data_IF_372897089765
#
_entry.id   IF_372897089765
#
_cell.length_a   1.000
_cell.length_b   1.000
_cell.length_c   1.000
_cell.angle_alpha   90.00
_cell.angle_beta   90.00
_cell.angle_gamma   90.00
#
_symmetry.space_group_name_H-M   'P 1'
#
loop_
_entity.id
_entity.type
_entity.pdbx_description
1 polymer ?
#
# COMPACT_ATOMS: atom_id res chain seq x y z
N UNK A 1 -28.78 -14.11 -5.42
CA UNK A 1 -28.07 -13.45 -5.13
C UNK A 1 -27.91 -12.46 -6.26
N UNK A 2 -28.33 -10.81 -6.35
CA UNK A 2 -27.96 -10.29 -7.17
C UNK A 2 -27.35 -10.40 -8.47
N UNK A 3 -27.44 -10.50 -9.30
CA UNK A 3 -26.36 -10.87 -10.98
C UNK A 3 -25.53 -9.99 -11.23
N UNK A 4 -25.46 -8.65 -10.63
CA UNK A 4 -24.28 -7.83 -10.20
C UNK A 4 -23.15 -8.15 -9.43
N UNK A 5 -23.54 -8.99 -8.15
CA UNK A 5 -22.81 -9.54 -7.06
C UNK A 5 -21.99 -10.93 -7.84
N UNK A 6 -22.77 -11.68 -8.24
CA UNK A 6 -22.17 -12.67 -8.74
C UNK A 6 -20.64 -12.68 -9.40
N UNK A 7 -19.60 -13.66 -9.38
CA UNK A 7 -18.43 -13.37 -9.74
C UNK A 7 -18.28 -14.67 -10.72
N UNK A 8 -19.48 -15.48 -11.16
CA UNK A 8 -19.57 -16.66 -11.60
C UNK A 8 -19.74 -16.28 -12.86
N UNK A 9 -18.41 -17.48 -13.63
CA UNK A 9 -17.20 -17.51 -15.18
C UNK A 9 -16.05 -16.80 -14.75
N UNK A 10 -16.30 -15.53 -13.89
CA UNK A 10 -14.94 -14.76 -13.68
C UNK A 10 -13.63 -15.69 -12.95
N UNK A 11 -12.06 -15.00 -13.40
CA UNK A 11 -10.96 -15.77 -12.96
C UNK A 11 -10.42 -14.51 -11.95
N UNK A 12 -10.29 -15.27 -10.78
CA UNK A 12 -9.32 -14.21 -10.18
C UNK A 12 -7.88 -14.69 -9.97
N UNK A 13 -7.02 -13.41 -9.79
CA UNK A 13 -5.74 -13.55 -8.52
C UNK A 13 -5.89 -13.16 -7.71
N UNK A 14 -5.13 -14.00 -6.56
CA UNK A 14 -5.15 -13.30 -5.28
C UNK A 14 -3.12 -13.67 -4.72
N UNK A 15 -2.61 -12.72 -4.21
CA UNK A 15 -1.45 -12.44 -3.74
C UNK A 15 -1.09 -12.87 -2.40
N UNK A 16 -0.60 -13.68 -2.09
CA UNK A 16 -0.38 -13.82 -0.40
C UNK A 16 -1.67 -14.50 -0.03
N UNK A 17 -2.14 -15.71 -0.75
CA UNK A 17 -3.36 -16.14 -0.46
C UNK A 17 -3.19 -17.19 0.73
N UNK A 18 -2.03 -17.56 1.13
CA UNK A 18 -1.85 -18.89 1.70
C UNK A 18 -2.26 -18.36 3.15
N UNK A 19 -2.44 -17.39 3.92
CA UNK A 19 -2.84 -16.70 5.68
C UNK A 19 -3.64 -15.38 5.14
N UNK A 20 -4.19 -15.52 6.64
CA UNK A 20 -4.66 -14.12 7.05
C UNK A 20 -5.78 -13.80 6.29
N UNK A 21 -5.74 -12.33 5.35
CA UNK A 21 -6.10 -11.43 4.62
C UNK A 21 -6.55 -12.24 3.32
N UNK A 22 -5.43 -12.62 2.50
CA UNK A 22 -5.27 -12.62 1.30
C UNK A 22 -6.39 -14.70 1.77
N UNK A 23 -6.09 -15.14 2.25
CA UNK A 23 -6.50 -16.82 2.46
C UNK A 23 -8.18 -15.83 2.54
N UNK A 24 -8.63 -15.05 3.21
CA UNK A 24 -10.15 -14.55 3.65
C UNK A 24 -10.75 -14.29 2.37
N UNK A 25 -9.82 -13.31 1.98
CA UNK A 25 -9.70 -12.69 0.31
C UNK A 25 -10.61 -14.30 -0.92
N UNK A 26 -9.90 -15.09 -0.59
CA UNK A 26 -9.45 -16.12 -1.64
C UNK A 26 -10.82 -16.66 -1.46
N UNK A 27 -10.86 -17.24 -0.28
CA UNK A 27 -12.30 -18.00 0.49
C UNK A 27 -13.63 -17.39 -0.77
N UNK A 28 -13.75 -16.22 0.03
CA UNK A 28 -14.91 -15.25 -0.21
C UNK A 28 -15.17 -15.08 -1.98
N UNK A 29 -14.05 -15.25 -2.84
CA UNK A 29 -14.24 -14.81 -3.92
C UNK A 29 -14.53 -16.64 -4.57
N UNK A 30 -13.87 -17.05 -4.22
CA UNK A 30 -14.73 -18.24 -4.66
C UNK A 30 -16.04 -18.58 -4.04
N UNK A 31 -16.68 -18.40 -2.93
CA UNK A 31 -17.79 -18.30 -2.59
C UNK A 31 -18.98 -17.60 -3.55
N UNK A 32 -18.52 -16.29 -3.84
CA UNK A 32 -18.92 -15.53 -5.14
C UNK A 32 -18.86 -16.17 -6.30
N UNK A 33 -18.59 -17.09 -6.41
CA UNK A 33 -18.41 -18.12 -7.73
C UNK A 33 -16.92 -17.68 -8.69
N UNK A 34 -16.04 -17.15 -8.13
CA UNK A 34 -14.68 -16.78 -9.16
C UNK A 34 -13.87 -18.31 -9.36
N UNK A 35 -13.28 -18.33 -10.09
CA UNK A 35 -12.14 -19.65 -9.95
C UNK A 35 -10.94 -18.74 -9.98
N UNK A 36 -9.68 -19.50 -9.06
CA UNK A 36 -8.89 -18.59 -8.42
C UNK A 36 -7.52 -19.35 -9.12
N UNK A 37 -6.72 -18.46 -9.22
CA UNK A 37 -5.34 -18.45 -9.04
C UNK A 37 -4.84 -18.13 -8.24
N UNK A 38 -4.34 -19.09 -7.38
CA UNK A 38 -3.63 -18.37 -5.75
C UNK A 38 -2.12 -18.25 -5.62
N UNK A 39 -1.59 -17.05 -5.27
CA UNK A 39 0.08 -17.09 -5.45
C UNK A 39 0.27 -16.99 -3.59
N UNK A 40 1.23 -17.70 -2.75
CA UNK A 40 1.58 -17.14 -2.22
C UNK A 40 3.47 -17.86 -2.57
N UNK A 41 4.63 -17.54 -1.40
CA UNK A 41 5.39 -18.75 -1.44
C UNK A 41 5.43 -19.98 -1.57
N UNK A 42 6.44 -20.62 -2.29
CA UNK A 42 5.98 -21.68 -1.87
C UNK A 42 6.08 -22.31 -0.73
N UNK A 43 5.05 -23.50 -0.44
CA UNK A 43 5.06 -24.05 1.02
C UNK A 43 3.10 -24.66 1.05
N UNK A 44 2.78 -25.24 2.02
CA UNK A 44 1.85 -26.11 2.40
C UNK A 44 0.34 -25.45 2.64
N UNK A 45 0.25 -24.25 3.10
CA UNK A 45 -0.29 -22.90 2.98
C UNK A 45 -1.26 -22.57 1.82
N UNK A 46 -0.56 -22.47 1.32
CA UNK A 46 -1.52 -21.49 -0.31
C UNK A 46 -2.52 -23.06 -0.63
N UNK A 47 -1.66 -24.62 -0.94
CA UNK A 47 -2.08 -25.85 -1.52
C UNK A 47 -3.33 -25.52 -0.31
N UNK A 48 -3.44 -25.80 1.11
CA UNK A 48 -4.42 -25.77 2.22
C UNK A 48 -5.64 -24.90 1.49
N UNK A 49 -5.40 -23.97 1.35
CA UNK A 49 -6.34 -22.97 0.84
C UNK A 49 -7.28 -23.49 -0.81
N UNK A 50 -6.15 -23.84 -1.43
CA UNK A 50 -6.88 -24.41 -2.47
C UNK A 50 -7.59 -25.73 -2.05
N UNK A 51 -7.20 -26.08 -1.30
CA UNK A 51 -8.41 -27.92 -1.16
C UNK A 51 -9.45 -27.17 -0.36
N UNK A 52 -9.14 -26.60 0.31
CA UNK A 52 -10.95 -25.78 1.17
C UNK A 52 -11.34 -25.13 0.34
N UNK A 53 -11.54 -24.79 -0.91
CA UNK A 53 -11.54 -23.97 -2.19
C UNK A 53 -12.43 -24.95 -2.70
N UNK A 54 -11.63 -26.17 -2.82
CA UNK A 54 -12.28 -27.69 -3.86
C UNK A 54 -13.55 -28.22 -3.16
N UNK A 55 -13.21 -28.09 -1.54
CA UNK A 55 -13.92 -29.00 -0.48
C UNK A 55 -15.43 -28.25 -0.77
N UNK A 56 -15.41 -26.71 -1.24
CA UNK A 56 -16.56 -25.95 -0.74
C UNK A 56 -17.14 -26.25 -1.97
N UNK A 57 -16.37 -26.74 -3.41
CA UNK A 57 -17.18 -26.91 -4.47
C UNK A 57 -16.61 -25.66 -5.25
N UNK A 58 -15.00 -24.86 -5.04
CA UNK A 58 -14.90 -24.16 -5.74
C UNK A 58 -13.67 -24.70 -6.72
N UNK A 59 -13.45 -23.78 -7.30
CA UNK A 59 -11.93 -23.88 -8.18
C UNK A 59 -10.96 -23.29 -8.11
N UNK A 60 -9.54 -23.70 -7.81
CA UNK A 60 -8.46 -22.90 -7.37
C UNK A 60 -7.28 -24.26 -7.78
N UNK A 61 -6.69 -22.77 -8.82
CA UNK A 61 -4.68 -23.50 -9.24
C UNK A 61 -4.16 -22.72 -8.54
N UNK A 62 -2.44 -23.41 -7.94
CA UNK A 62 -1.76 -22.74 -7.24
C UNK A 62 -0.94 -22.18 -8.22
N UNK A 63 -0.26 -21.13 -8.10
CA UNK A 63 1.04 -20.14 -8.89
C UNK A 63 1.98 -20.04 -8.05
N UNK A 64 2.56 -20.81 -7.21
CA UNK A 64 3.72 -20.44 -5.91
C UNK A 64 5.06 -19.61 -6.80
N UNK A 65 5.23 -18.16 -5.95
CA UNK A 65 6.36 -17.94 -6.59
C UNK A 65 6.83 -16.34 -5.44
N UNK A 66 7.64 -15.84 -5.56
CA UNK A 66 7.95 -14.58 -5.14
C UNK A 66 7.29 -13.50 -5.80
N UNK A 67 6.39 -12.89 -5.06
CA UNK A 67 5.73 -11.99 -6.32
C UNK A 67 6.28 -10.61 -6.67
N UNK A 68 7.54 -10.33 -6.09
CA UNK A 68 8.96 -9.54 -6.86
C UNK A 68 9.16 -9.69 -7.71
N UNK A 69 9.09 -10.99 -7.93
CA UNK A 69 9.81 -11.54 -9.30
C UNK A 69 9.16 -11.23 -10.93
N UNK A 70 9.97 -10.59 -11.72
CA UNK A 70 8.99 -10.12 -12.92
C UNK A 70 8.51 -11.51 -13.39
N UNK A 71 9.11 -13.02 -13.27
CA UNK A 71 8.52 -14.04 -14.08
C UNK A 71 7.54 -14.77 -13.06
N UNK A 72 7.12 -14.38 -11.86
CA UNK A 72 6.16 -14.25 -11.22
C UNK A 72 4.65 -14.00 -11.74
N UNK A 73 4.95 -12.43 -12.19
CA UNK A 73 3.62 -12.01 -13.03
C UNK A 73 3.60 -11.98 -13.76
N UNK A 74 4.37 -12.93 -14.65
CA UNK A 74 4.07 -13.52 -16.47
C UNK A 74 3.20 -15.11 -15.60
N UNK A 75 3.81 -15.96 -14.94
CA UNK A 75 3.82 -17.13 -14.55
C UNK A 75 2.22 -17.12 -13.94
N UNK A 76 1.67 -16.47 -13.55
CA UNK A 76 0.30 -16.02 -12.41
C UNK A 76 -0.29 -16.02 -13.75
N UNK A 77 -0.11 -14.82 -14.14
CA UNK A 77 -1.20 -14.25 -15.57
C UNK A 77 -1.10 -16.20 -16.66
N UNK A 78 -0.14 -16.31 -17.15
CA UNK A 78 -0.05 -17.83 -17.87
C UNK A 78 -1.02 -19.13 -17.38
N UNK A 79 -0.85 -18.90 -15.76
CA UNK A 79 -1.72 -20.17 -14.78
C UNK A 79 -3.22 -19.84 -15.34
N UNK A 80 -3.73 -18.26 -14.97
CA UNK A 80 -5.14 -17.77 -15.22
C UNK A 80 -5.65 -18.40 -16.58
N UNK A 81 -4.80 -18.33 -17.60
CA UNK A 81 -5.10 -18.43 -19.16
C UNK A 81 -4.93 -20.04 -19.59
N UNK A 82 -4.12 -20.56 -19.13
CA UNK A 82 -4.09 -21.59 -19.31
C UNK A 82 -4.97 -22.81 -18.97
N UNK A 83 -5.31 -22.47 -17.46
CA UNK A 83 -6.76 -23.15 -16.57
C UNK A 83 -8.22 -22.86 -16.42
N UNK A 84 -7.82 -21.47 -16.90
CA UNK A 84 -9.66 -20.80 -16.91
C UNK A 84 -9.67 -20.27 -18.10
N UNK A 85 -8.70 -20.10 -19.13
CA UNK A 85 -8.84 -18.78 -20.53
C UNK A 85 -8.81 -17.61 -20.36
N UNK A 86 -8.99 -16.81 -19.25
CA UNK A 86 -9.38 -15.50 -18.96
C UNK A 86 -8.74 -15.19 -17.72
N UNK A 87 -8.47 -13.90 -17.65
CA UNK A 87 -8.03 -13.17 -16.22
C UNK A 87 -9.21 -11.85 -16.08
N UNK A 88 -10.21 -11.79 -14.90
CA UNK A 88 -10.88 -10.91 -14.58
C UNK A 88 -10.71 -9.65 -13.57
N UNK A 89 -9.83 -10.71 -12.74
CA UNK A 89 -9.37 -9.47 -10.86
C UNK A 89 -8.22 -9.79 -10.96
N UNK A 90 -7.67 -8.86 -10.11
CA UNK A 90 -6.29 -8.82 -9.42
C UNK A 90 -6.71 -8.64 -8.07
N UNK A 91 -6.08 -9.41 -6.88
CA UNK A 91 -5.99 -9.14 -5.77
C UNK A 91 -4.68 -9.08 -5.04
N UNK A 92 -4.11 -7.95 -5.04
CA UNK A 92 -2.69 -7.28 -4.69
C UNK A 92 -2.80 -7.55 -2.93
N UNK A 93 -2.37 -8.80 -2.40
CA UNK A 93 -2.40 -8.59 -1.39
C UNK A 93 -0.84 -8.85 -0.51
N UNK A 94 -0.53 -9.82 -1.13
CA UNK A 94 0.75 -10.26 -0.43
C UNK A 94 1.50 -8.97 -0.25
N UNK A 95 2.49 -9.32 1.42
CA UNK A 95 2.94 -8.18 2.14
C UNK A 95 3.79 -9.24 2.98
N UNK A 96 4.90 -7.83 3.67
CA UNK A 96 5.78 -8.33 5.09
C UNK A 96 5.78 -6.97 5.80
N UNK A 97 6.04 -7.48 7.00
CA UNK A 97 7.08 -6.43 7.83
C UNK A 97 8.20 -6.82 8.66
N UNK A 98 8.90 -5.47 8.28
CA UNK A 98 10.59 -5.41 8.46
C UNK A 98 10.34 -4.00 9.71
N UNK A 99 10.10 -3.51 10.75
CA UNK A 99 9.78 -2.39 11.34
C UNK A 99 10.81 -2.53 12.13
N UNK A 100 11.31 -1.08 12.20
CA UNK A 100 12.62 -0.25 12.43
C UNK A 100 12.41 1.36 12.31
N UNK A 101 13.09 2.14 13.37
CA UNK A 101 13.12 3.28 12.93
C UNK A 101 13.77 3.70 12.42
N UNK A 102 13.94 5.15 11.83
CA UNK A 102 13.81 5.45 10.39
C UNK A 102 15.81 5.69 10.78
N UNK A 103 16.02 6.07 11.61
CA UNK A 103 17.42 5.83 11.81
C UNK A 103 18.43 4.74 12.01
N UNK A 104 17.76 3.97 12.16
CA UNK A 104 18.52 2.52 12.56
C UNK A 104 17.72 0.80 11.88
N UNK A 105 17.12 1.26 10.49
CA UNK A 105 16.79 0.67 9.61
C UNK A 105 17.72 0.30 9.12
N UNK A 106 18.06 -1.18 8.27
CA UNK A 106 19.34 -1.20 7.34
C UNK A 106 18.52 -1.28 5.68
N UNK A 107 19.55 -1.07 4.97
CA UNK A 107 19.12 -1.52 3.45
C UNK A 107 18.55 -2.43 3.64
N UNK A 108 18.56 -3.76 3.65
CA UNK A 108 18.13 -4.40 4.11
C UNK A 108 16.62 -4.97 4.11
N UNK A 109 16.15 -4.15 5.47
CA UNK A 109 14.75 -4.22 6.16
C UNK A 109 14.32 -3.62 5.05
N UNK A 110 15.21 -1.95 4.45
CA UNK A 110 14.21 -1.01 3.66
C UNK A 110 13.55 -1.80 2.12
N UNK A 111 14.67 -2.57 1.48
CA UNK A 111 14.28 -3.37 0.09
C UNK A 111 13.60 -4.06 0.21
N UNK A 112 13.41 -4.99 1.51
CA UNK A 112 12.82 -6.62 1.46
C UNK A 112 11.24 -5.70 1.11
N UNK A 113 11.04 -4.91 1.95
CA UNK A 113 9.66 -4.48 1.76
C UNK A 113 9.42 -3.85 0.70
N UNK A 114 9.83 -2.83 0.35
CA UNK A 114 9.54 -2.04 -1.20
C UNK A 114 9.58 -3.14 -1.98
N UNK A 115 10.61 -3.94 -1.84
CA UNK A 115 10.67 -5.45 -3.02
C UNK A 115 8.70 -6.23 -3.13
N UNK A 116 8.60 -6.63 -2.14
CA UNK A 116 7.55 -7.52 -1.78
C UNK A 116 6.33 -6.39 -2.26
N UNK A 117 6.16 -5.46 -1.37
CA UNK A 117 4.72 -4.62 -1.52
C UNK A 117 4.79 -3.91 -2.67
N UNK A 118 5.39 -2.59 -3.00
CA UNK A 118 5.40 -2.36 -4.16
C UNK A 118 5.85 -2.30 -5.31
N UNK A 119 6.96 -3.24 -5.19
CA UNK A 119 6.98 -3.99 -6.74
C UNK A 119 6.36 -4.86 -7.04
N UNK A 120 5.66 -6.11 -6.15
CA UNK A 120 5.12 -6.90 -6.32
C UNK A 120 3.76 -6.65 -6.72
N UNK A 121 3.31 -5.48 -5.97
CA UNK A 121 1.86 -4.71 -6.57
C UNK A 121 1.91 -4.46 -8.24
N UNK A 122 2.84 -3.91 -8.43
CA UNK A 122 3.40 -2.94 -9.57
C UNK A 122 3.74 -4.32 -10.84
N UNK A 123 4.45 -5.45 -10.45
CA UNK A 123 4.87 -6.50 -11.38
C UNK A 123 3.05 -7.40 -11.64
N UNK A 124 2.40 -7.70 -10.54
CA UNK A 124 1.07 -8.03 -11.43
C UNK A 124 0.18 -7.02 -12.03
N UNK A 125 -0.01 -6.02 -11.43
CA UNK A 125 -0.83 -4.95 -12.12
C UNK A 125 -0.50 -4.95 -13.67
N UNK A 126 1.07 -4.81 -14.00
CA UNK A 126 1.59 -4.76 -15.21
C UNK A 126 1.22 -5.50 -16.21
N UNK A 127 1.19 -6.87 -15.54
CA UNK A 127 0.73 -8.31 -16.34
C UNK A 127 -0.85 -7.71 -16.60
N UNK A 128 -1.21 -8.23 -15.86
CA UNK A 128 -2.88 -8.41 -16.19
C UNK A 128 -3.36 -6.43 -16.69
N UNK A 129 -2.70 -5.63 -16.67
CA UNK A 129 -3.28 -4.28 -17.26
C UNK A 129 -3.06 -4.59 -18.64
N UNK A 130 -1.86 -5.11 -19.50
CA UNK A 130 -1.55 -5.32 -20.14
C UNK A 130 -2.04 -6.25 -21.31
N UNK A 131 -2.82 -7.53 -20.88
CA UNK A 131 -3.75 -8.35 -20.98
C UNK A 131 -4.66 -7.78 -21.44
N UNK A 132 -5.87 -7.18 -19.99
CA UNK A 132 -6.79 -6.42 -20.18
C UNK A 132 -6.88 -5.35 -21.44
N UNK A 133 -5.98 -4.71 -21.60
CA UNK A 133 -5.65 -3.66 -22.79
C UNK A 133 -5.56 -4.18 -24.02
N UNK A 134 -4.89 -5.20 -24.20
CA UNK A 134 -4.99 -6.36 -25.42
C UNK A 134 -6.28 -6.73 -25.61
N UNK A 135 -7.07 -7.18 -24.60
CA UNK A 135 -8.39 -7.88 -24.90
C UNK A 135 -9.25 -7.00 -25.28
N UNK A 136 -9.01 -5.89 -24.89
CA UNK A 136 -10.29 -4.35 -25.24
C UNK A 136 -9.88 -4.14 -26.72
N UNK A 137 -8.68 -3.81 -26.83
CA UNK A 137 -9.01 -3.61 -28.48
C UNK A 137 -8.76 -5.25 -29.45
N UNK A 138 -8.84 -6.43 -29.16
CA UNK A 138 -9.81 -7.02 -30.17
C UNK A 138 -11.09 -7.74 -30.03
N UNK A 139 -11.93 -6.92 -28.99
CA UNK A 139 -13.08 -6.68 -28.58
C UNK A 139 -13.90 -5.71 -28.99
N UNK A 140 -12.58 -4.25 -29.72
CA UNK A 140 -13.05 -3.37 -30.09
C UNK A 140 -14.22 -2.31 -28.74
N UNK A 141 -14.14 -2.98 -27.84
CA UNK A 141 -14.69 -2.02 -26.63
C UNK A 141 -14.29 -2.86 -25.50
N UNK A 142 -14.62 -2.19 -24.36
CA UNK A 142 -13.93 -2.42 -22.82
C UNK A 142 -14.33 -3.21 -21.97
N UNK A 143 -13.06 -3.86 -21.73
CA UNK A 143 -13.36 -5.24 -20.76
C UNK A 143 -14.28 -4.84 -19.28
N UNK A 144 -14.36 -5.90 -18.54
CA UNK A 144 -14.89 -5.64 -17.67
C UNK A 144 -13.70 -6.31 -16.13
N UNK A 145 -12.87 -5.69 -15.94
CA UNK A 145 -11.71 -5.82 -15.09
C UNK A 145 -11.40 -4.90 -13.73
N UNK A 146 -11.07 -5.92 -12.98
CA UNK A 146 -11.04 -5.18 -11.39
C UNK A 146 -9.69 -5.59 -11.12
N UNK A 147 -8.89 -4.19 -10.61
CA UNK A 147 -7.92 -4.51 -9.32
C UNK A 147 -7.85 -4.09 -8.16
N UNK A 148 -7.85 -4.76 -6.72
CA UNK A 148 -8.02 -4.74 -5.70
C UNK A 148 -6.55 -4.35 -5.05
N UNK A 149 -6.11 -3.92 -4.75
CA UNK A 149 -4.68 -3.10 -4.10
C UNK A 149 -4.63 -3.25 -2.07
N UNK A 150 -3.81 -3.96 -1.28
CA UNK A 150 -4.03 -3.83 -0.29
C UNK A 150 -2.67 -3.10 0.18
N UNK A 151 -3.65 -1.66 0.31
CA UNK A 151 -2.53 -0.52 1.28
C UNK A 151 -2.38 -0.67 2.72
N UNK A 152 -2.42 0.82 3.43
CA UNK A 152 -2.26 0.84 4.79
C UNK A 152 -2.60 2.41 5.03
N UNK A 153 -3.21 2.23 6.37
CA UNK A 153 -3.61 4.00 6.96
C UNK A 153 -1.86 4.30 7.33
N UNK A 154 -0.94 3.23 7.72
CA UNK A 154 0.34 3.60 7.76
C UNK A 154 0.94 4.75 7.27
N UNK A 155 0.29 4.95 6.04
CA UNK A 155 0.96 5.78 5.38
C UNK A 155 0.70 6.98 5.18
N UNK A 156 -0.59 7.25 5.64
CA UNK A 156 -1.47 8.60 6.73
C UNK A 156 -0.77 8.89 7.87
N UNK A 157 -0.92 7.79 8.49
CA UNK A 157 -0.34 7.91 10.09
C UNK A 157 1.13 8.51 10.09
N UNK A 158 1.62 8.22 9.18
CA UNK A 158 2.95 8.48 9.65
C UNK A 158 3.55 7.65 10.45
N UNK A 159 2.98 6.28 10.94
CA UNK A 159 3.60 5.43 11.64
C UNK A 159 5.12 5.36 12.17
N UNK A 160 5.54 5.57 13.30
CA UNK A 160 6.67 5.30 13.90
C UNK A 160 7.48 4.04 13.67
N UNK A 161 8.52 3.75 13.40
CA UNK A 161 9.09 2.56 13.33
C UNK A 161 8.68 1.80 11.79
N UNK A 162 7.95 2.59 10.94
CA UNK A 162 7.58 2.01 9.91
C UNK A 162 7.69 2.76 8.39
N UNK A 163 8.65 3.22 8.24
CA UNK A 163 9.10 4.15 7.03
C UNK A 163 9.34 3.23 5.95
N UNK A 164 9.70 2.21 5.81
CA UNK A 164 9.38 1.79 4.46
C UNK A 164 8.10 0.93 4.14
N UNK A 165 7.67 0.49 5.03
CA UNK A 165 6.35 -0.07 4.98
C UNK A 165 5.45 1.15 4.68
N UNK A 166 5.07 2.25 5.38
CA UNK A 166 4.49 3.78 5.16
C UNK A 166 4.81 3.95 3.46
N UNK A 167 6.32 4.24 3.08
CA UNK A 167 6.41 4.47 1.81
C UNK A 167 5.90 3.68 0.81
N UNK A 168 5.92 2.38 1.44
CA UNK A 168 5.04 1.18 0.27
C UNK A 168 3.65 1.26 0.18
N UNK A 169 3.24 1.34 0.88
CA UNK A 169 1.98 1.54 1.04
C UNK A 169 1.04 2.92 0.32
N UNK A 170 1.89 4.02 0.68
CA UNK A 170 1.80 5.52 -0.25
C UNK A 170 2.13 5.16 -1.74
N UNK A 171 3.03 4.18 -1.79
CA UNK A 171 3.31 4.30 -3.31
C UNK A 171 1.99 3.27 -4.24
N UNK A 172 1.67 2.11 -3.29
CA UNK A 172 0.74 1.44 -3.59
C UNK A 172 -0.65 1.97 -4.09
N UNK A 173 -1.28 3.07 -2.80
CA UNK A 173 -2.37 3.91 -3.03
C UNK A 173 -1.91 5.29 -4.34
N UNK A 174 -0.80 5.63 -4.42
CA UNK A 174 -0.63 6.25 -5.96
C UNK A 174 -0.77 5.86 -7.20
N UNK A 175 -0.19 4.24 -7.23
CA UNK A 175 -0.14 3.42 -8.15
C UNK A 175 -1.59 2.66 -8.13
N UNK A 176 -2.54 2.73 -7.34
CA UNK A 176 -3.98 2.56 -7.57
C UNK A 176 -4.60 4.02 -8.42
N UNK A 177 -4.23 4.94 -8.51
CA UNK A 177 -5.33 6.79 -8.69
C UNK A 177 -4.33 6.07 -10.04
N UNK A 178 -3.28 6.30 -10.25
CA UNK A 178 -2.35 5.99 -11.07
C UNK A 178 -3.18 4.74 -12.60
N UNK A 179 -3.39 3.55 -12.09
CA UNK A 179 -4.14 2.99 -12.85
C UNK A 179 -5.77 3.07 -13.09
N UNK A 180 -5.70 3.39 -11.97
CA UNK A 180 -7.54 4.09 -12.69
C UNK A 180 -7.86 4.54 -13.90
N UNK A 181 -6.79 5.64 -13.62
CA UNK A 181 -6.58 6.76 -14.78
C UNK A 181 -6.54 5.96 -15.80
N UNK A 182 -5.05 5.76 -15.62
CA UNK A 182 -4.60 5.31 -17.21
C UNK A 182 -5.18 4.11 -18.36
N UNK A 183 -5.86 3.05 -17.05
CA UNK A 183 -6.50 2.09 -17.68
C UNK A 183 -8.09 2.12 -17.70
N UNK A 184 -8.83 2.92 -17.52
CA UNK A 184 -10.36 3.28 -17.51
C UNK A 184 -11.20 3.06 -18.68
N UNK A 185 -10.73 3.32 -19.86
CA UNK A 185 -10.96 3.51 -21.03
C UNK A 185 -10.94 2.34 -21.57
N UNK A 186 -9.95 1.32 -20.88
CA UNK A 186 -9.92 -0.28 -21.40
C UNK A 186 -11.09 -0.62 -20.21
N UNK A 187 -11.77 -0.33 -19.93
CA UNK A 187 -12.69 -1.11 -18.88
C UNK A 187 -11.99 -1.67 -17.22
N UNK A 188 -11.16 -1.15 -17.29
CA UNK A 188 -10.07 -1.15 -15.80
C UNK A 188 -10.71 -0.33 -14.81
N UNK A 189 -11.30 -0.93 -13.98
CA UNK A 189 -11.36 -0.33 -11.99
C UNK A 189 -10.60 -0.82 -11.02
N UNK A 190 -9.50 -0.03 -10.54
CA UNK A 190 -8.30 -0.09 -9.91
C UNK A 190 -8.41 0.41 -8.37
N UNK A 191 -9.03 -0.03 -7.47
CA UNK A 191 -8.97 0.78 -5.87
C UNK A 191 -8.00 0.05 -4.72
N UNK A 192 -8.06 -0.06 -3.85
CA UNK A 192 -7.33 0.63 -2.71
C UNK A 192 -8.33 -0.11 -1.36
N UNK A 193 -7.54 -0.96 -0.70
CA UNK A 193 -8.36 -0.92 0.79
C UNK A 193 -7.06 -0.98 1.44
N UNK A 194 -7.41 0.06 3.15
CA UNK A 194 -6.47 0.04 4.11
C UNK A 194 -7.32 -0.64 5.30
N UNK A 195 -7.06 -2.40 5.22
CA UNK A 195 -7.65 -3.08 6.21
C UNK A 195 -6.85 -3.00 7.55
N UNK A 196 -7.94 -3.54 8.42
CA UNK A 196 -7.52 -3.43 10.20
C UNK A 196 -8.08 -4.93 10.27
N UNK A 197 -7.33 -5.97 9.90
CA UNK A 197 -7.44 -7.25 10.40
C UNK A 197 -6.25 -7.66 11.52
N UNK A 198 -6.73 -8.81 12.68
CA UNK A 198 -5.92 -9.80 13.20
C UNK A 198 -5.49 -10.82 12.52
N UNK A 199 -4.26 -10.76 11.56
CA UNK A 199 -3.21 -11.90 11.62
C UNK A 199 -2.16 -11.83 12.82
N UNK A 200 -1.16 -13.16 11.73
CA UNK A 200 -0.43 -13.44 12.38
C UNK A 200 0.48 -12.47 12.03
N UNK A 201 0.51 -11.54 11.32
CA UNK A 201 1.52 -10.37 11.09
C UNK A 201 0.90 -8.63 11.76
N UNK A 202 -0.15 -8.93 12.24
CA UNK A 202 -0.24 -7.56 13.05
C UNK A 202 -0.77 -8.28 14.86
N UNK A 203 -1.04 -9.76 14.89
CA UNK A 203 -1.21 -10.09 16.39
C UNK A 203 -0.50 -9.54 17.70
N UNK A 204 0.76 -9.40 17.54
CA UNK A 204 1.54 -8.02 18.26
C UNK A 204 0.68 -7.09 18.36
N UNK A 205 0.30 -6.39 17.92
CA UNK A 205 -0.15 -4.74 18.20
C UNK A 205 -1.60 -4.88 18.54
N UNK A 206 -2.53 -5.78 18.32
CA UNK A 206 -3.93 -5.98 18.09
C UNK A 206 -4.17 -7.02 19.11
N UNK A 207 -3.83 -7.12 20.36
CA UNK A 207 -3.75 -8.07 21.29
C UNK A 207 -4.28 -9.53 20.68
N UNK A 208 -5.10 -10.28 22.34
CA UNK A 208 -5.55 -11.32 21.79
C UNK A 208 -7.16 -11.06 21.19
N UNK A 209 -7.58 -12.42 20.36
CA UNK A 209 -8.76 -11.87 19.58
C UNK A 209 -9.83 -11.94 21.12
N UNK A 210 -11.08 -11.69 21.19
CA UNK A 210 -12.10 -11.12 22.61
C UNK A 210 -12.94 -12.82 22.70
N UNK A 211 -13.08 -13.20 23.82
CA UNK A 211 -13.31 -14.68 24.29
C UNK A 211 -14.65 -14.46 23.87
N UNK A 212 -15.58 -15.79 23.31
CA UNK A 212 -16.54 -15.94 22.93
C UNK A 212 -17.61 -14.47 22.42
N UNK A 213 -16.83 -14.16 21.63
CA UNK A 213 -17.94 -13.13 20.76
C UNK A 213 -17.20 -12.97 19.31
N UNK A 214 -17.70 -12.20 18.58
CA UNK A 214 -17.78 -12.11 17.06
C UNK A 214 -16.36 -11.05 17.32
N UNK A 215 -15.24 -11.35 16.34
CA UNK A 215 -13.72 -10.57 16.73
C UNK A 215 -14.18 -9.57 15.67
N UNK A 216 -14.07 -8.33 15.94
CA UNK A 216 -14.60 -7.45 15.42
C UNK A 216 -13.10 -7.01 13.72
N UNK A 217 -12.12 -7.40 14.06
CA UNK A 217 -11.02 -7.22 13.58
C UNK A 217 -10.37 -8.78 13.09
N UNK A 218 -11.39 -9.72 12.51
CA UNK A 218 -11.31 -10.84 11.97
C UNK A 218 -11.14 -10.56 10.54
N UNK A 219 -10.21 -11.21 9.69
CA UNK A 219 -10.07 -10.87 8.44
C UNK A 219 -11.46 -10.91 7.37
N UNK A 220 -12.28 -11.90 7.75
CA UNK A 220 -13.83 -12.57 7.19
C UNK A 220 -14.40 -10.84 7.16
N UNK A 221 -13.89 -10.20 7.93
CA UNK A 221 -15.27 -8.92 7.69
C UNK A 221 -14.39 -7.82 6.76
N UNK A 222 -12.84 -7.91 6.15
CA UNK A 222 -12.35 -7.02 5.27
C UNK A 222 -13.14 -8.01 3.79
N UNK A 223 -13.37 -8.91 3.28
CA UNK A 223 -13.51 -9.75 2.52
C UNK A 223 -14.71 -9.11 1.64
N UNK A 224 -15.87 -8.68 2.27
CA UNK A 224 -17.32 -8.61 1.60
C UNK A 224 -16.82 -7.13 0.60
N UNK A 225 -15.74 -6.18 1.26
CA UNK A 225 -15.57 -5.02 0.06
C UNK A 225 -14.81 -5.37 -1.13
N UNK A 226 -13.64 -6.41 -0.55
CA UNK A 226 -13.31 -7.29 -1.75
C UNK A 226 -13.77 -7.69 -2.65
N UNK A 227 -14.95 -8.48 -2.45
CA UNK A 227 -15.88 -9.03 -3.41
C UNK A 227 -16.57 -8.12 -4.61
N UNK A 228 -17.62 -7.10 -3.65
CA UNK A 228 -17.61 -5.85 -3.71
C UNK A 228 -16.78 -5.37 -4.83
N UNK A 229 -16.24 -4.60 -4.71
CA UNK A 229 -15.14 -3.86 -5.46
C UNK A 229 -14.61 -4.29 -6.90
N UNK A 230 -14.65 -6.47 -6.33
CA UNK A 230 -14.13 -7.44 -7.23
C UNK A 230 -15.08 -7.62 -8.71
N UNK A 231 -16.62 -7.37 -8.31
CA UNK A 231 -18.09 -7.53 -8.78
C UNK A 231 -18.19 -6.64 -10.03
N UNK A 232 -19.57 -7.14 -10.84
CA UNK A 232 -20.20 -5.87 -11.51
C UNK A 232 -20.31 -4.58 -11.17
N UNK A 233 -20.81 -4.67 -9.63
CA UNK A 233 -21.00 -3.48 -9.02
C UNK A 233 -20.22 -2.97 -8.81
N UNK A 234 -19.39 -3.23 -8.49
CA UNK A 234 -18.41 -1.94 -8.00
C UNK A 234 -17.71 -1.03 -9.84
N UNK A 235 -18.69 -0.82 -10.71
CA UNK A 235 -18.26 -0.68 -11.72
C UNK A 235 -18.33 0.65 -12.20
N UNK A 236 -18.90 1.83 -10.73
CA UNK A 236 -18.89 3.31 -10.69
C UNK A 236 -17.39 3.56 -9.51
N UNK A 237 -17.04 2.59 -8.91
CA UNK A 237 -16.11 3.03 -8.24
C UNK A 237 -14.50 2.96 -8.97
N UNK A 238 -13.90 3.73 -8.97
CA UNK A 238 -12.61 3.66 -9.64
C UNK A 238 -11.62 4.94 -9.02
N UNK A 239 -10.17 4.24 -8.69
CA UNK A 239 -9.05 5.28 -7.80
C UNK A 239 -9.52 5.47 -6.26
N UNK A 240 -10.65 4.98 -5.60
CA UNK A 240 -10.70 4.95 -4.69
C UNK A 240 -9.72 4.85 -3.59
N UNK A 241 -9.74 4.77 -2.51
CA UNK A 241 -8.57 4.31 -1.33
C UNK A 241 -10.02 4.16 0.00
N UNK A 242 -10.42 2.79 0.39
CA UNK A 242 -11.22 2.16 1.46
C UNK A 242 -10.31 2.00 2.82
N UNK A 243 -10.49 2.55 3.56
CA UNK A 243 -10.33 1.97 5.43
C UNK A 243 -11.61 0.89 5.54
N UNK A 244 -11.01 -0.06 6.22
CA UNK A 244 -11.95 -1.30 6.22
C UNK A 244 -11.85 -2.26 7.43
N UNK A 245 -12.44 -2.08 8.25
CA UNK A 245 -12.56 -3.15 9.30
C UNK A 245 -13.69 -3.55 9.99
N UNK A 246 -14.07 -4.83 10.73
CA UNK A 246 -15.45 -4.61 11.24
C UNK A 246 -16.65 -4.43 10.62
N UNK A 247 -17.38 -3.36 10.82
CA UNK A 247 -18.58 -3.14 10.79
C UNK A 247 -18.51 -1.74 9.68
N UNK A 248 -16.89 -1.26 9.78
CA UNK A 248 -16.89 0.15 8.93
C UNK A 248 -16.08 -0.37 7.37
N UNK A 249 -16.99 0.41 6.32
CA UNK A 249 -16.43 0.91 5.45
C UNK A 249 -16.11 2.32 5.06
N UNK A 250 -15.20 3.16 5.05
CA UNK A 250 -14.97 4.21 5.16
C UNK A 250 -14.16 4.83 3.64
N UNK A 251 -14.34 5.54 2.78
CA UNK A 251 -13.60 6.12 2.18
C UNK A 251 -12.76 7.45 2.18
N UNK A 252 -11.64 7.28 1.39
CA UNK A 252 -10.51 8.22 2.05
C UNK A 252 -10.68 9.30 0.97
N UNK A 253 -10.55 10.84 1.74
CA UNK A 253 -10.71 12.02 0.45
C UNK A 253 -9.06 11.94 -0.05
N UNK A 254 -9.12 12.40 -1.43
CA UNK A 254 -7.80 12.05 -1.86
C UNK A 254 -7.04 13.20 -1.02
N UNK A 255 -5.49 13.72 -0.77
CA UNK A 255 -4.53 14.69 -0.91
C UNK A 255 -5.22 16.07 -1.19
N UNK A 256 -5.25 17.13 -0.52
CA UNK A 256 -5.51 18.02 -0.99
C UNK A 256 -4.90 19.35 -0.38
N UNK A 257 -4.57 20.46 -1.46
CA UNK A 257 -3.85 21.48 -1.09
C UNK A 257 -4.84 22.82 0.04
N UNK A 258 -4.04 22.13 1.48
CA UNK A 258 -4.58 23.42 2.33
C UNK A 258 -5.02 24.19 2.57
N UNK A 259 -3.33 25.05 1.73
CA UNK A 259 -3.31 26.58 1.34
C UNK A 259 -2.59 26.99 0.19
N UNK A 260 -2.71 28.20 -0.36
CA UNK A 260 -2.15 28.53 -1.49
C UNK A 260 -1.15 29.98 -1.24
N UNK A 261 -0.20 30.61 -1.71
CA UNK A 261 0.17 31.68 -1.07
C UNK A 261 0.98 31.94 -1.99
N UNK A 262 0.88 33.04 -3.18
CA UNK A 262 1.44 34.18 -3.65
C UNK A 262 2.52 35.03 -3.64
N UNK A 263 3.76 34.93 -3.82
CA UNK A 263 4.81 35.76 -3.80
C UNK A 263 4.48 37.18 -3.80
N UNK A 264 3.62 37.98 -4.71
CA UNK A 264 3.03 39.26 -4.41
C UNK A 264 2.62 39.50 -3.22
N UNK A 265 1.91 38.71 -2.87
CA UNK A 265 1.06 38.80 -1.71
C UNK A 265 1.55 38.95 -0.47
N UNK A 266 3.21 38.62 -0.55
CA UNK A 266 4.18 38.70 0.48
C UNK A 266 4.91 39.45 0.62
N UNK A 267 4.55 40.64 -0.72
CA UNK A 267 6.11 41.81 -0.97
C UNK A 267 6.88 41.64 -1.78
N UNK A 268 6.45 40.40 -2.55
CA UNK A 268 7.47 40.27 -3.79
C UNK A 268 6.86 41.23 -5.20
N UNK A 269 7.45 42.40 -5.58
CA UNK A 269 7.28 43.11 -6.75
C UNK A 269 7.26 42.08 -8.34
N UNK A 270 8.24 41.13 -8.14
CA UNK A 270 8.38 40.83 -9.56
C UNK A 270 7.69 39.21 -9.76
N UNK A 271 6.42 39.39 -8.30
CA UNK A 271 5.90 37.89 -8.15
C UNK A 271 6.59 36.82 -8.26
N UNK A 272 7.83 36.87 -8.21
CA UNK A 272 8.99 35.41 -7.91
C UNK A 272 9.01 35.40 -6.30
N UNK A 273 9.41 34.44 -5.72
CA UNK A 273 9.86 34.04 -4.75
C UNK A 273 11.36 34.95 -4.28
N UNK A 274 11.19 35.22 -3.14
CA UNK A 274 12.42 35.55 -2.16
C UNK A 274 12.33 34.55 -1.01
N UNK A 275 13.79 35.12 -0.47
CA UNK A 275 13.43 33.96 1.21
C UNK A 275 12.82 34.71 1.81
N UNK A 276 12.58 36.12 1.81
CA UNK A 276 12.17 37.50 3.06
C UNK A 276 10.67 36.86 2.81
N UNK A 277 10.31 36.95 1.57
CA UNK A 277 8.62 36.06 1.01
C UNK A 277 8.14 35.21 1.36
N UNK A 278 8.63 34.28 0.85
CA UNK A 278 8.70 33.03 1.30
C UNK A 278 8.52 32.93 3.13
N UNK A 279 9.24 33.37 4.08
CA UNK A 279 9.37 33.50 5.27
C UNK A 279 8.39 34.19 6.01
N UNK A 280 7.78 35.53 4.99
CA UNK A 280 6.70 35.89 5.49
C UNK A 280 5.52 35.34 5.27
N UNK A 281 5.00 34.75 4.11
CA UNK A 281 4.14 33.36 3.87
C UNK A 281 3.92 32.63 4.57
N UNK A 282 5.20 32.04 5.10
CA UNK A 282 5.18 30.52 6.00
C UNK A 282 5.37 30.88 7.50
N UNK A 283 5.49 32.38 8.02
CA UNK A 283 5.45 32.65 9.34
C UNK A 283 4.29 31.73 10.29
N UNK A 284 2.97 32.38 9.76
CA UNK A 284 2.16 31.76 10.62
C UNK A 284 1.58 30.45 10.20
N UNK A 285 2.61 29.34 9.29
CA UNK A 285 2.01 28.10 9.31
C UNK A 285 2.41 26.96 10.42
N UNK A 286 1.14 26.44 10.68
CA UNK A 286 1.45 25.92 12.14
C UNK A 286 1.33 24.30 11.44
N UNK A 287 2.41 23.29 12.13
CA UNK A 287 2.47 22.19 11.78
C UNK A 287 1.36 21.09 11.72
N UNK A 288 0.21 20.68 10.85
CA UNK A 288 -0.09 19.69 10.89
C UNK A 288 0.82 18.61 10.83
N UNK A 289 -0.24 17.19 11.66
CA UNK A 289 0.85 15.80 11.73
C UNK A 289 0.87 15.20 10.80
N UNK A 290 1.34 16.07 9.04
CA UNK A 290 0.68 15.37 7.84
C UNK A 290 -0.08 15.01 7.21
N UNK A 291 -0.16 14.21 6.77
CA UNK A 291 -1.29 13.08 6.42
C UNK A 291 -2.08 12.84 7.46
N UNK A 292 -1.69 12.65 8.79
CA UNK A 292 -2.47 12.33 9.54
C UNK A 292 -4.17 12.35 9.79
N UNK A 293 -4.94 11.78 9.68
CA UNK A 293 -6.35 11.97 10.02
C UNK A 293 -6.85 11.37 11.20
N UNK A 294 -7.41 12.31 11.98
CA UNK A 294 -7.76 11.99 13.26
C UNK A 294 -9.03 11.00 13.13
N UNK A 295 -9.92 11.21 12.37
CA UNK A 295 -10.90 10.62 11.86
C UNK A 295 -10.51 9.21 11.67
N UNK A 296 -9.76 8.77 11.01
CA UNK A 296 -9.39 7.07 11.26
C UNK A 296 -9.06 6.42 12.38
N UNK A 297 -8.29 7.21 13.23
CA UNK A 297 -7.83 7.07 14.55
C UNK A 297 -9.31 7.01 15.22
N UNK A 298 -10.45 7.71 15.14
CA UNK A 298 -11.57 7.83 15.94
C UNK A 298 -12.49 6.68 15.05
N UNK A 299 -12.34 6.15 13.60
CA UNK A 299 -13.08 4.62 13.62
C UNK A 299 -12.65 3.60 14.39
N UNK A 300 -11.26 3.76 14.85
CA UNK A 300 -10.85 2.56 15.59
C UNK A 300 -11.88 2.81 17.10
N UNK A 301 -11.67 3.55 17.67
CA UNK A 301 -12.36 3.50 19.11
C UNK A 301 -14.10 3.32 18.95
N UNK A 302 -15.19 3.63 17.84
CA UNK A 302 -16.22 3.26 17.37
C UNK A 302 -16.25 1.72 17.41
N UNK A 303 -15.19 1.06 16.77
CA UNK A 303 -15.73 -0.40 16.67
C UNK A 303 -15.89 -1.18 17.65
N UNK A 304 -15.52 -0.93 18.63
CA UNK A 304 -15.13 -1.46 20.10
C UNK A 304 -16.66 -1.10 20.94
N UNK A 305 -18.02 -0.71 20.29
CA UNK A 305 -19.19 -0.82 20.67
C UNK A 305 -20.16 -0.77 19.30
N UNK A 306 -20.98 -1.54 18.72
CA UNK A 306 -21.71 -1.06 17.61
C UNK A 306 -22.76 0.08 17.88
N UNK A 307 -22.31 1.12 17.38
CA UNK A 307 -23.30 2.45 17.47
C UNK A 307 -24.85 2.02 17.09
N UNK A 308 -25.67 2.47 17.54
CA UNK A 308 -27.15 2.19 17.46
C UNK A 308 -27.18 2.98 15.82
N UNK A 309 -28.10 2.50 14.92
CA UNK A 309 -28.35 2.39 13.85
C UNK A 309 -28.96 4.26 13.20
N UNK A 310 -28.97 4.88 14.78
CA UNK A 310 -29.11 6.20 14.29
C UNK A 310 -27.92 6.84 14.29
N UNK A 311 -26.69 6.56 14.28
CA UNK A 311 -25.40 6.99 14.48
C UNK A 311 -24.98 7.47 13.00
N UNK A 312 -25.66 6.67 12.21
CA UNK A 312 -25.13 6.93 10.24
C UNK A 312 -25.82 7.69 9.97
N UNK A 313 -27.19 7.82 10.15
CA UNK A 313 -27.65 9.10 9.37
C UNK A 313 -27.09 10.48 9.85
N UNK A 314 -26.75 10.96 10.78
CA UNK A 314 -25.94 12.26 11.02
C UNK A 314 -24.49 12.22 9.72
N UNK A 315 -23.63 11.92 9.58
CA UNK A 315 -22.55 12.04 8.65
C UNK A 315 -23.68 12.68 7.02
N UNK A 316 -24.64 12.09 6.57
CA UNK A 316 -24.83 12.56 5.64
C UNK A 316 -26.02 13.78 5.49
N UNK A 317 -26.35 14.13 6.68
CA UNK A 317 -27.08 15.64 7.03
C UNK A 317 -26.07 16.54 6.85
N UNK A 318 -25.00 16.46 7.53
CA UNK A 318 -23.78 17.86 7.79
C UNK A 318 -23.40 18.16 6.85
N UNK A 319 -23.43 17.52 5.29
CA UNK A 319 -22.92 18.46 4.34
C UNK A 319 -23.68 19.17 3.27
N UNK A 320 -24.79 19.35 3.62
CA UNK A 320 -25.61 20.10 2.95
C UNK A 320 -26.11 21.27 3.56
N UNK A 321 -25.53 21.22 4.33
CA UNK A 321 -25.61 23.05 5.19
C UNK A 321 -24.26 23.60 5.80
N UNK A 322 -23.95 24.54 4.51
CA UNK A 322 -23.40 25.25 4.48
C UNK A 322 -22.21 25.91 5.41
N UNK A 323 -21.02 25.81 6.10
CA UNK A 323 -20.16 26.27 7.32
C UNK A 323 -21.04 27.37 7.77
N UNK A 324 -20.98 27.26 9.01
CA UNK A 324 -20.25 28.08 10.14
C UNK A 324 -21.04 26.93 11.63
N UNK A 325 -20.16 27.20 12.19
CA UNK A 325 -20.53 26.50 13.68
C UNK A 325 -19.84 24.90 14.30
N UNK A 326 -19.11 24.67 14.05
CA UNK A 326 -18.32 23.73 13.91
C UNK A 326 -17.21 23.92 15.84
N UNK A 327 -17.72 25.19 16.48
CA UNK A 327 -16.56 25.42 17.72
C UNK A 327 -17.19 25.44 18.64
N UNK A 328 -18.58 24.71 19.56
CA UNK A 328 -19.11 24.10 20.50
C UNK A 328 -19.43 23.41 21.08
N UNK A 329 -19.50 22.25 20.73
CA UNK A 329 -20.15 20.83 20.77
C UNK A 329 -18.82 19.65 21.68
N UNK A 330 -17.66 20.63 21.47
CA UNK A 330 -16.60 19.72 22.49
C UNK A 330 -16.05 19.70 23.37
N UNK A 331 -16.99 20.35 24.39
CA UNK A 331 -16.61 20.93 25.83
C UNK A 331 -17.74 20.51 26.98
N UNK A 332 -18.45 19.32 26.96
CA UNK A 332 -19.63 18.90 27.61
C UNK A 332 -19.05 16.80 28.00
N UNK A 333 -18.63 16.88 29.39
CA UNK A 333 -18.54 15.10 29.69
C UNK A 333 -17.29 14.33 29.51
N UNK A 334 -15.93 14.82 30.24
CA UNK A 334 -15.03 14.20 30.28
C UNK A 334 -15.45 13.65 31.84
N UNK A 335 -15.69 11.94 31.97
CA UNK A 335 -15.51 11.34 33.14
C UNK A 335 -14.33 11.24 33.94
N UNK A 336 -13.94 11.86 35.20
CA UNK A 336 -12.88 12.27 35.80
C UNK A 336 -12.28 10.11 36.13
N UNK A 337 -11.43 10.17 35.57
CA UNK A 337 -11.00 8.73 36.30
C UNK A 337 -9.88 9.21 37.41
N UNK A 338 -9.61 8.25 38.46
CA UNK A 338 -8.66 8.49 39.86
C UNK A 338 -7.77 7.91 39.20
N UNK A 339 -6.52 9.17 39.82
CA UNK A 339 -4.92 8.89 40.00
C UNK A 339 -4.16 7.82 39.10
N UNK A 340 -3.63 7.84 38.12
CA UNK A 340 -2.42 7.36 37.63
C UNK A 340 -1.19 8.50 37.58
N UNK A 341 -0.27 8.02 38.72
CA UNK A 341 0.93 8.61 39.14
C UNK A 341 1.73 9.01 37.78
N UNK A 342 2.11 10.10 37.06
CA UNK A 342 3.12 10.38 36.04
C UNK A 342 4.74 9.74 36.98
N UNK A 343 5.42 9.17 35.70
CA UNK A 343 6.89 8.76 35.80
C UNK A 343 7.33 9.99 35.20
N UNK A 344 8.13 10.75 35.86
CA UNK A 344 9.15 12.03 35.74
C UNK A 344 9.78 12.53 34.18
N UNK A 345 9.61 12.96 33.85
CA UNK A 345 10.04 13.37 32.53
C UNK A 345 11.39 13.81 32.80
N UNK A 346 12.75 12.90 32.53
CA UNK A 346 14.50 12.86 32.41
C UNK A 346 14.39 13.38 31.32
N UNK A 347 14.81 14.99 31.01
CA UNK A 347 15.39 15.70 30.37
C UNK A 347 16.71 15.46 29.07
N UNK A 348 15.67 14.71 27.88
CA UNK A 348 16.52 14.27 26.44
C UNK A 348 18.26 14.56 26.56
N UNK A 349 18.39 16.13 27.32
CA UNK A 349 19.48 17.26 27.18
C UNK A 349 20.93 16.52 27.74
N UNK A 350 20.77 15.39 29.26
CA UNK A 350 21.62 14.90 29.74
C UNK A 350 22.20 13.45 29.53
N UNK A 351 21.22 13.16 28.49
CA UNK A 351 22.29 11.47 27.82
C UNK A 351 22.97 12.05 26.54
N UNK A 352 22.99 12.77 25.90
CA UNK A 352 23.93 13.27 24.79
C UNK A 352 25.25 14.16 25.48
N UNK A 353 25.55 14.08 26.32
CA UNK A 353 27.00 14.80 27.24
C UNK A 353 27.86 13.54 28.28
N UNK A 354 27.17 12.31 28.23
CA UNK A 354 28.47 11.18 28.06
C UNK A 354 29.06 10.41 27.20
N UNK A 355 28.63 10.71 25.99
CA UNK A 355 29.57 9.84 25.04
C UNK A 355 30.24 10.46 24.27
N UNK A 356 30.95 11.57 24.49
CA UNK A 356 31.99 11.99 23.69
C UNK A 356 33.41 12.25 23.89
N UNK A 357 34.34 10.70 23.96
CA UNK A 357 35.29 10.67 24.28
C UNK A 357 36.48 10.03 23.41
N UNK A 358 36.47 10.34 21.87
CA UNK A 358 37.38 10.29 21.16
C UNK A 358 37.64 11.29 19.83
N UNK A 359 39.09 12.24 20.80
CA UNK A 359 39.29 13.22 19.78
C UNK A 359 40.09 12.11 18.27
N UNK A 360 39.69 12.77 17.20
CA UNK A 360 40.54 12.84 16.13
C UNK A 360 40.57 13.99 15.41
N UNK A 361 41.81 13.93 15.33
CA UNK A 361 42.82 15.59 14.83
C UNK A 361 42.29 15.52 13.58
N UNK A 362 42.08 16.64 13.03
CA UNK A 362 42.17 17.21 11.54
C UNK A 362 43.50 17.27 10.87
N UNK A 363 44.11 16.52 9.98
CA UNK A 363 45.19 16.74 9.46
C UNK A 363 44.45 18.07 7.88
N UNK A 364 45.47 18.87 7.57
CA UNK A 364 45.51 19.81 7.09
C UNK A 364 45.84 19.46 5.67
N UNK A 365 45.03 20.28 4.32
CA UNK A 365 45.25 19.84 3.44
C UNK A 365 46.03 21.16 2.46
N UNK A 366 47.37 20.78 1.73
CA UNK A 366 47.65 21.99 1.28
C UNK A 366 46.95 22.07 -0.21
N UNK A 367 46.93 23.38 -1.03
CA UNK A 367 46.46 24.04 -2.13
C UNK A 367 47.72 23.78 -3.12
N UNK A 368 47.51 24.11 -4.52
CA UNK A 368 48.19 24.14 -5.66
C UNK A 368 47.79 23.14 -6.54
N UNK A 369 47.70 23.57 -7.89
CA UNK A 369 47.59 24.73 -8.80
C UNK A 369 48.02 24.38 -9.93
N UNK A 370 47.09 25.20 -11.10
CA UNK A 370 45.94 24.66 -12.75
C UNK A 370 47.68 24.73 -13.18
N UNK A 371 47.73 23.96 -14.78
CA UNK A 371 48.30 24.37 -16.01
C UNK A 371 47.47 23.56 -16.83
N UNK A 372 47.60 24.39 -18.08
CA UNK A 372 46.61 24.05 -19.16
C UNK A 372 47.67 22.79 -20.11
N UNK A 373 46.84 22.79 -21.19
CA UNK A 373 47.39 22.42 -22.78
C UNK A 373 47.10 21.05 -23.52
N UNK A 374 46.16 21.34 -24.37
CA UNK A 374 46.31 20.84 -25.66
C UNK A 374 45.61 19.45 -26.41
N UNK A 375 45.08 20.01 -27.17
CA UNK A 375 44.40 19.85 -28.55
C UNK A 375 45.29 17.61 -29.26
N UNK A 376 44.41 17.44 -29.49
CA UNK A 376 44.34 16.58 -31.15
C UNK A 376 43.47 15.11 -31.23
N UNK A 377 42.49 15.17 -32.07
CA UNK A 377 42.11 14.19 -32.21
C UNK A 377 42.64 13.75 -33.75
N UNK A 378 42.31 13.17 -35.27
CA UNK A 378 41.20 11.66 -34.88
C UNK A 378 41.61 10.34 -35.69
N UNK A 379 41.45 9.00 -35.25
CA UNK A 379 41.96 8.02 -36.08
C UNK A 379 40.91 6.98 -35.95
N UNK A 380 40.21 6.32 -37.20
CA UNK A 380 39.66 5.15 -36.72
C UNK A 380 40.42 4.47 -38.15
N UNK A 381 40.07 3.02 -38.28
CA UNK A 381 39.03 1.96 -38.04
C UNK A 381 40.60 0.58 -38.21
N UNK A 382 40.21 -0.55 -37.52
CA UNK A 382 40.33 -1.88 -37.97
C UNK A 382 39.64 -3.13 -37.38
N UNK A 383 39.17 -3.91 -38.37
CA UNK A 383 38.37 -5.11 -37.41
C UNK A 383 39.55 -6.19 -37.71
N UNK A 384 39.37 -7.42 -36.55
CA UNK A 384 39.92 -8.63 -37.11
C UNK A 384 39.39 -9.33 -36.31
N UNK A 385 38.59 -10.42 -37.13
CA UNK A 385 38.22 -11.65 -36.66
C UNK A 385 38.93 -12.73 -35.54
N UNK A 386 38.23 -13.51 -35.01
CA UNK A 386 38.78 -14.98 -34.87
C UNK A 386 38.80 -15.78 -33.61
N UNK A 387 37.81 -16.62 -33.50
CA UNK A 387 38.24 -18.06 -32.69
C UNK A 387 37.66 -18.25 -31.27
N UNK A 388 36.11 -18.90 -31.26
CA UNK A 388 36.75 -20.74 -30.54
C UNK A 388 36.69 -20.99 -29.00
N UNK A 389 35.92 -21.60 -28.45
CA UNK A 389 35.58 -22.55 -27.86
C UNK A 389 35.42 -22.19 -26.11
N UNK A 390 34.68 -23.67 -25.52
CA UNK A 390 34.04 -23.10 -24.55
C UNK A 390 35.43 -23.75 -23.14
N UNK A 391 34.76 -22.99 -22.21
CA UNK A 391 35.21 -23.41 -20.74
C UNK A 391 34.24 -23.59 -19.86
N UNK A 392 33.65 -25.02 -19.25
CA UNK A 392 33.13 -25.25 -17.69
C UNK A 392 33.77 -24.87 -16.93
N UNK A 393 32.82 -24.43 -15.61
CA UNK A 393 33.56 -23.52 -14.78
C UNK A 393 31.92 -23.52 -13.32
N UNK A 394 32.05 -24.88 -12.83
CA UNK A 394 30.96 -24.93 -11.93
C UNK A 394 31.68 -24.39 -10.56
N UNK A 395 30.85 -23.76 -9.86
CA UNK A 395 31.30 -22.87 -8.65
C UNK A 395 30.01 -23.03 -7.62
N UNK A 396 30.19 -24.31 -6.99
CA UNK A 396 29.04 -24.21 -5.47
C UNK A 396 29.39 -23.19 -5.05
N UNK A 397 28.34 -22.44 -4.13
CA UNK A 397 28.13 -21.62 -3.01
C UNK A 397 27.35 -22.18 -1.99
N UNK A 398 27.57 -22.34 -0.57
CA UNK A 398 27.25 -23.42 0.08
C UNK A 398 26.67 -22.06 0.94
N UNK A 399 25.45 -22.69 1.79
CA UNK A 399 24.50 -22.08 2.84
C UNK A 399 25.10 -22.03 3.90
N UNK A 400 24.93 -20.87 4.55
CA UNK A 400 25.46 -20.22 5.66
C UNK A 400 24.51 -19.62 6.04
#
# INVERSE_FOLDING_TARGET
MDDALTLTGRVAIVTGAGHGLGRAEALALARAGARLVLNDLPGDAVQAVAAEIAAAGGQAAVAAGDIAEWSTGERLLAAALQAYGRLDILVNNAGMLRDRMVFTMSEQEWDAVIRVHLRGHFVTTRFATAYWRDQAKTAGGPVCARIVNTSSEAFLLGSAGQPNYAAAKAGIAALTVTTARSCARYGVRANAICPRARTAMTAGLMGPAPDGSIDPLAPEHVAPLVVYLASPAGEAINGEVFVVHGGVAAVMDPPRIRAAFHACEHGSLDGMWTLESVGRALSGLSSSAGFACEDTLALATETIGFPPATALRRVGEQRDRGGEGVQEVLAADRPELPGAEEPGHRNLAEHFREERGVVVGLGEHPRSAAVAGEQQGPGRPAAVEGGGGPLQGAAQVLVG
#
